data_IF_701307372569
#
_entry.id   IF_701307372569
#
_cell.length_a   1.000
_cell.length_b   1.000
_cell.length_c   1.000
_cell.angle_alpha   90.00
_cell.angle_beta   90.00
_cell.angle_gamma   90.00
#
_symmetry.space_group_name_H-M   'P 1'
#
loop_
_entity.id
_entity.type
_entity.pdbx_description
1 polymer ?
#
# COMPACT_ATOMS: atom_id res chain seq x y z
N UNK A 1 -34.23 3.21 13.50
CA UNK A 1 -32.68 4.11 12.93
C UNK A 1 -32.08 2.14 12.16
N UNK A 2 -31.23 2.45 11.43
CA UNK A 2 -30.55 0.90 10.95
C UNK A 2 -29.41 1.11 10.64
N UNK A 3 -28.60 0.01 11.03
CA UNK A 3 -26.99 -0.04 10.50
C UNK A 3 -27.23 -0.89 9.39
N UNK A 4 -26.30 -0.41 8.41
CA UNK A 4 -26.37 -1.18 7.39
C UNK A 4 -24.70 -0.98 6.66
N UNK A 5 -24.60 -2.25 6.29
CA UNK A 5 -23.03 -2.42 6.40
C UNK A 5 -22.85 -2.67 4.58
N UNK A 6 -22.22 -2.05 4.01
CA UNK A 6 -21.70 -1.88 2.72
C UNK A 6 -20.95 -2.73 1.88
N UNK A 7 -20.04 -3.02 2.47
CA UNK A 7 -18.40 -4.00 1.62
C UNK A 7 -18.29 -5.49 2.22
N UNK A 8 -19.28 -6.42 3.27
CA UNK A 8 -18.84 -6.89 3.99
C UNK A 8 -20.72 -7.51 4.04
N UNK A 9 -20.57 -9.03 3.42
CA UNK A 9 -21.42 -9.99 3.94
C UNK A 9 -21.23 -11.08 4.85
N UNK A 10 -22.33 -11.77 5.72
CA UNK A 10 -22.15 -12.46 7.05
C UNK A 10 -21.53 -13.65 6.18
N UNK A 11 -20.75 -13.91 7.18
CA UNK A 11 -20.27 -15.62 6.42
C UNK A 11 -18.84 -15.27 5.37
N UNK A 12 -18.88 -14.56 5.01
CA UNK A 12 -17.90 -13.85 3.95
C UNK A 12 -16.21 -14.19 4.39
N UNK A 13 -15.50 -14.27 3.24
CA UNK A 13 -14.30 -14.94 3.64
C UNK A 13 -13.11 -14.42 3.10
N UNK A 14 -12.16 -13.41 3.71
CA UNK A 14 -10.90 -12.74 3.16
C UNK A 14 -9.73 -13.71 3.90
N UNK A 15 -8.73 -13.28 3.13
CA UNK A 15 -6.75 -13.73 3.85
C UNK A 15 -6.51 -12.26 4.59
N UNK A 16 -7.37 -11.17 5.02
CA UNK A 16 -6.78 -9.86 5.17
C UNK A 16 -6.81 -9.78 7.01
N UNK A 17 -5.84 -9.94 7.51
CA UNK A 17 -6.13 -9.88 9.48
C UNK A 17 -6.89 -8.83 9.39
N UNK A 18 -6.23 -7.37 8.97
CA UNK A 18 -7.11 -6.21 9.75
C UNK A 18 -8.28 -5.83 8.08
N UNK A 19 -9.54 -6.13 8.71
CA UNK A 19 -11.34 -6.10 7.88
C UNK A 19 -11.02 -4.15 7.94
N UNK A 20 -11.44 -4.19 7.17
CA UNK A 20 -11.86 -2.60 6.85
C UNK A 20 -13.79 -2.60 6.83
N UNK A 21 -14.40 -2.30 7.63
CA UNK A 21 -15.49 -2.39 7.27
C UNK A 21 -16.26 -1.09 7.29
N UNK A 22 -17.14 -0.91 6.26
CA UNK A 22 -17.49 0.13 6.17
C UNK A 22 -19.21 -0.14 6.33
N UNK A 23 -19.55 1.08 6.69
CA UNK A 23 -21.39 0.90 6.58
C UNK A 23 -21.51 2.19 6.61
N UNK A 24 -23.17 2.16 7.01
CA UNK A 24 -24.14 3.49 7.51
C UNK A 24 -24.99 3.42 7.97
N UNK A 25 -25.49 4.35 9.19
CA UNK A 25 -26.71 4.78 9.63
C UNK A 25 -27.35 5.43 9.16
N UNK A 26 -28.48 4.98 8.91
CA UNK A 26 -29.42 5.47 8.46
C UNK A 26 -31.02 5.53 9.32
N UNK A 27 -31.63 6.93 9.14
CA UNK A 27 -33.33 6.72 9.58
C UNK A 27 -34.21 7.36 8.46
N UNK A 28 -35.30 6.69 8.45
CA UNK A 28 -36.79 6.67 7.39
C UNK A 28 -35.81 6.63 5.64
N UNK A 29 -34.54 5.59 5.88
CA UNK A 29 -33.84 5.52 4.71
C UNK A 29 -33.12 6.54 3.99
N UNK A 30 -32.72 7.74 5.05
CA UNK A 30 -31.98 8.65 4.99
C UNK A 30 -30.62 8.67 5.59
N UNK A 31 -29.09 9.00 5.21
CA UNK A 31 -28.30 8.94 6.19
C UNK A 31 -28.49 9.73 7.22
N UNK A 32 -28.11 9.65 9.02
CA UNK A 32 -28.44 10.41 9.93
C UNK A 32 -27.29 11.71 9.71
N UNK A 33 -27.27 12.80 9.27
CA UNK A 33 -26.53 14.01 9.41
C UNK A 33 -26.28 14.02 10.51
N UNK A 34 -25.69 13.73 11.91
CA UNK A 34 -25.52 14.11 13.22
C UNK A 34 -23.99 14.55 12.79
N UNK A 35 -23.51 15.65 13.94
CA UNK A 35 -22.27 16.18 13.87
C UNK A 35 -21.89 15.08 14.93
N UNK A 36 -20.78 14.69 14.85
CA UNK A 36 -20.12 13.74 15.95
C UNK A 36 -20.36 12.53 16.78
N UNK A 37 -21.05 11.76 16.30
CA UNK A 37 -21.44 10.56 17.06
C UNK A 37 -20.46 9.74 16.60
N UNK A 38 -19.96 8.42 17.70
CA UNK A 38 -19.20 7.58 17.23
C UNK A 38 -20.48 5.37 16.93
N UNK A 39 -20.03 5.11 16.56
CA UNK A 39 -19.83 3.47 16.80
C UNK A 39 -19.51 2.98 17.26
N UNK A 40 -20.02 2.11 18.22
CA UNK A 40 -19.27 0.91 19.38
C UNK A 40 -19.10 -0.44 18.13
N UNK A 41 -17.85 -1.11 17.94
CA UNK A 41 -17.32 -1.94 17.60
C UNK A 41 -17.26 -3.25 18.55
N UNK A 42 -17.45 -4.02 18.55
CA UNK A 42 -17.15 -4.89 19.75
C UNK A 42 -17.01 -6.36 19.03
N UNK A 43 -15.71 -6.72 19.52
CA UNK A 43 -14.74 -8.25 19.31
C UNK A 43 -14.27 -8.76 20.31
N UNK A 44 -14.97 -10.04 20.56
CA UNK A 44 -14.25 -10.66 21.87
C UNK A 44 -14.56 -9.61 23.12
N UNK A 45 -13.39 -9.50 23.87
CA UNK A 45 -13.15 -8.17 24.69
C UNK A 45 -12.73 -7.11 24.41
N UNK A 46 -12.67 -6.80 23.45
CA UNK A 46 -12.15 -5.35 22.71
C UNK A 46 -13.28 -4.62 22.19
N UNK A 47 -13.19 -3.07 22.82
CA UNK A 47 -14.47 -2.30 22.32
C UNK A 47 -13.78 -1.28 21.59
N UNK A 48 -14.01 -0.77 20.50
CA UNK A 48 -13.74 0.59 19.72
C UNK A 48 -14.39 1.52 19.55
N UNK A 49 -14.40 2.67 19.86
CA UNK A 49 -15.26 3.58 19.37
C UNK A 49 -14.86 3.89 17.98
N UNK A 50 -15.47 3.99 16.70
CA UNK A 50 -15.18 4.41 15.43
C UNK A 50 -15.72 5.76 14.91
N UNK A 51 -15.71 6.89 14.43
CA UNK A 51 -16.04 7.87 13.93
C UNK A 51 -17.61 8.00 12.71
N UNK A 52 -18.50 8.31 12.78
CA UNK A 52 -19.63 8.68 12.19
C UNK A 52 -19.72 9.52 11.41
N UNK A 53 -19.24 9.85 10.41
CA UNK A 53 -19.53 11.36 9.38
C UNK A 53 -20.46 10.74 8.35
N UNK A 54 -21.25 12.05 8.45
CA UNK A 54 -22.08 12.00 7.54
C UNK A 54 -23.20 10.63 7.58
N UNK A 55 -23.27 10.31 8.25
CA UNK A 55 -24.09 9.14 8.90
C UNK A 55 -23.06 7.71 7.88
N UNK A 56 -21.93 8.14 7.72
CA UNK A 56 -20.86 6.80 7.41
C UNK A 56 -20.18 6.74 8.31
N UNK A 57 -19.77 5.35 8.40
CA UNK A 57 -18.32 5.25 8.91
C UNK A 57 -17.61 3.88 8.45
N UNK A 58 -16.26 3.97 9.11
CA UNK A 58 -15.20 3.12 8.52
C UNK A 58 -14.48 2.46 9.75
N UNK A 59 -14.25 0.83 9.92
CA UNK A 59 -13.96 0.42 11.54
C UNK A 59 -13.03 -0.81 10.83
N UNK A 60 -11.95 -0.73 11.55
CA UNK A 60 -10.76 -1.77 11.20
C UNK A 60 -11.01 -2.87 12.25
N UNK A 61 -11.01 -4.05 11.85
CA UNK A 61 -11.08 -4.84 13.25
C UNK A 61 -9.62 -5.89 12.76
N UNK A 62 -9.49 -6.45 13.97
CA UNK A 62 -8.08 -7.27 13.98
C UNK A 62 -9.14 -8.67 13.91
N UNK A 63 -8.44 -9.40 13.28
CA UNK A 63 -9.46 -10.30 13.16
C UNK A 63 -8.54 -12.00 13.38
N UNK A 64 -9.10 -13.04 13.93
CA UNK A 64 -8.14 -14.21 14.74
C UNK A 64 -8.61 -15.13 13.18
N UNK A 65 -8.01 -16.22 13.21
CA UNK A 65 -8.24 -17.05 12.41
C UNK A 65 -9.22 -18.02 12.35
N UNK A 66 -10.12 -18.34 11.12
CA UNK A 66 -11.12 -18.98 11.86
C UNK A 66 -12.29 -18.30 11.72
N UNK A 67 -13.37 -18.13 12.74
CA UNK A 67 -14.43 -17.07 12.57
C UNK A 67 -14.47 -16.11 13.41
N UNK A 68 -15.35 -14.73 13.06
CA UNK A 68 -15.22 -13.76 14.01
C UNK A 68 -16.56 -13.14 14.07
N UNK A 69 -16.80 -12.73 15.01
CA UNK A 69 -18.43 -12.06 15.50
C UNK A 69 -18.05 -11.36 15.95
N UNK A 70 -18.22 -10.02 15.02
CA UNK A 70 -18.34 -8.43 15.09
C UNK A 70 -19.27 -7.99 15.36
N UNK A 71 -19.73 -6.98 16.47
CA UNK A 71 -21.04 -6.75 16.80
C UNK A 71 -20.65 -5.25 16.49
N UNK A 72 -21.52 -4.43 16.03
CA UNK A 72 -21.64 -2.89 15.43
C UNK A 72 -22.71 -2.42 16.24
N UNK A 73 -22.29 -1.33 17.15
CA UNK A 73 -23.98 -1.42 17.85
C UNK A 73 -23.91 0.57 18.22
N UNK A 74 -24.60 1.31 17.64
CA UNK A 74 -24.99 2.97 17.15
C UNK A 74 -26.78 2.92 18.34
N UNK A 75 -26.26 3.50 19.09
CA UNK A 75 -27.36 4.38 19.87
C UNK A 75 -27.85 3.13 20.49
N UNK A 76 -29.46 2.44 20.07
CA UNK A 76 -30.38 1.55 20.68
C UNK A 76 -30.05 0.23 19.81
N UNK A 77 -29.71 0.63 18.47
CA UNK A 77 -29.43 -0.38 17.44
C UNK A 77 -28.25 -1.29 17.25
N UNK A 78 -28.15 -2.67 17.42
CA UNK A 78 -27.13 -3.60 16.91
C UNK A 78 -27.10 -4.34 15.52
N UNK A 79 -25.78 -4.61 15.21
CA UNK A 79 -25.52 -5.49 14.16
C UNK A 79 -25.10 -6.57 14.41
N UNK A 80 -24.82 -7.72 13.84
CA UNK A 80 -23.78 -8.77 14.00
C UNK A 80 -23.78 -9.47 12.70
N UNK A 81 -21.70 -8.93 12.47
CA UNK A 81 -21.05 -9.44 11.18
C UNK A 81 -20.32 -10.20 11.74
N UNK A 82 -20.39 -11.68 11.09
CA UNK A 82 -20.07 -12.76 10.83
C UNK A 82 -18.76 -12.67 10.00
N UNK A 83 -17.52 -12.95 9.88
CA UNK A 83 -16.76 -12.81 8.95
C UNK A 83 -15.37 -14.03 9.68
N UNK A 84 -14.80 -14.52 8.59
CA UNK A 84 -13.87 -15.52 7.95
C UNK A 84 -12.85 -15.26 8.02
N UNK A 85 -11.28 -15.12 8.55
CA UNK A 85 -10.04 -15.38 8.16
C UNK A 85 -9.42 -16.61 7.79
N UNK A 86 -9.15 -16.73 6.35
CA UNK A 86 -8.35 -18.17 5.96
C UNK A 86 -7.41 -17.73 5.39
N UNK A 87 -6.21 -17.89 5.87
CA UNK A 87 -5.19 -17.81 5.11
C UNK A 87 -4.81 -18.91 4.07
N UNK A 88 -4.34 -17.97 3.08
CA UNK A 88 -3.90 -18.84 1.71
C UNK A 88 -3.04 -20.14 1.69
N UNK A 89 -3.56 -21.21 0.68
CA UNK A 89 -2.45 -22.47 1.23
C UNK A 89 -1.52 -22.45 0.85
N UNK A 90 -0.42 -21.62 0.78
CA UNK A 90 0.57 -21.42 0.32
C UNK A 90 1.90 -20.63 1.60
N UNK A 91 3.32 -21.28 1.25
CA UNK A 91 3.91 -20.35 2.23
C UNK A 91 5.07 -19.18 2.01
N UNK A 92 4.33 -18.63 0.54
CA UNK A 92 4.89 -17.39 0.48
C UNK A 92 4.62 -16.28 1.14
N UNK A 93 4.86 -15.39 1.95
CA UNK A 93 5.16 -14.77 3.00
C UNK A 93 5.94 -13.30 2.48
N UNK A 94 5.16 -12.21 3.29
CA UNK A 94 5.73 -10.76 3.30
C UNK A 94 6.37 -10.86 4.85
N UNK A 95 8.02 -10.46 4.86
CA UNK A 95 8.39 -10.44 6.58
C UNK A 95 8.31 -8.71 6.45
N UNK A 96 7.74 -8.33 7.54
CA UNK A 96 8.16 -6.96 8.45
C UNK A 96 9.50 -6.81 8.81
N UNK A 97 10.38 -6.71 8.53
CA UNK A 97 11.94 -6.39 8.71
C UNK A 97 12.13 -4.70 9.49
N UNK A 98 13.07 -4.83 10.08
CA UNK A 98 13.88 -3.38 10.85
C UNK A 98 15.29 -4.00 10.69
N UNK A 99 15.82 -2.74 10.11
CA UNK A 99 17.46 -3.17 9.96
C UNK A 99 17.94 -2.09 10.47
N UNK A 100 18.95 -2.71 11.33
CA UNK A 100 19.71 -1.89 12.83
C UNK A 100 21.19 -1.84 12.14
N UNK A 101 21.62 -0.54 11.89
CA UNK A 101 23.02 -0.15 11.40
C UNK A 101 24.15 -0.96 12.35
N UNK A 102 25.56 -0.90 11.99
CA UNK A 102 26.51 -1.37 12.96
C UNK A 102 26.65 -0.10 13.98
N UNK A 103 27.02 -0.54 15.16
CA UNK A 103 26.75 0.06 16.45
C UNK A 103 25.89 1.08 16.76
N UNK A 104 24.63 0.80 16.16
CA UNK A 104 23.25 1.37 16.50
C UNK A 104 22.39 0.78 17.40
N UNK A 105 22.05 1.77 18.36
CA UNK A 105 21.01 1.42 19.59
C UNK A 105 19.76 0.90 18.54
N UNK A 106 19.24 1.25 17.39
CA UNK A 106 17.77 0.65 16.70
C UNK A 106 16.83 1.80 17.21
N UNK A 107 17.23 2.92 17.81
CA UNK A 107 16.46 4.32 17.65
C UNK A 107 15.84 4.91 16.53
N UNK A 108 14.72 5.55 16.30
CA UNK A 108 14.62 6.07 15.12
C UNK A 108 14.13 7.58 15.64
N UNK A 109 14.53 8.51 14.62
CA UNK A 109 14.07 10.08 15.31
C UNK A 109 12.65 10.12 15.47
N UNK A 110 12.25 11.04 16.49
CA UNK A 110 10.77 11.46 17.00
C UNK A 110 10.82 12.16 17.83
N UNK A 111 9.47 13.03 17.97
CA UNK A 111 9.44 13.92 18.96
C UNK A 111 9.67 13.74 20.89
N UNK A 112 10.15 14.57 21.32
CA UNK A 112 10.35 14.39 22.79
C UNK A 112 9.01 13.67 23.38
N UNK A 113 9.50 12.64 24.39
CA UNK A 113 8.48 11.66 24.70
C UNK A 113 7.59 10.58 24.19
N UNK A 114 8.43 10.45 22.57
CA UNK A 114 7.81 9.47 22.27
C UNK A 114 8.67 8.44 22.54
N UNK A 115 7.90 6.87 22.25
CA UNK A 115 8.67 5.87 22.32
C UNK A 115 9.29 5.72 20.91
N UNK A 116 10.50 5.79 20.82
CA UNK A 116 11.25 5.37 19.58
C UNK A 116 12.21 4.55 19.82
N UNK A 117 11.95 3.04 20.66
CA UNK A 117 12.86 2.03 20.47
C UNK A 117 12.46 0.99 19.50
N UNK A 118 13.69 0.31 19.25
CA UNK A 118 13.56 -0.77 18.34
C UNK A 118 12.64 -1.63 18.25
N UNK A 119 11.47 -2.13 20.21
CA UNK A 119 10.36 -2.54 19.97
C UNK A 119 8.93 -1.67 19.35
N UNK A 120 8.92 -0.60 19.75
CA UNK A 120 8.41 0.92 19.44
C UNK A 120 8.16 0.27 17.31
N UNK A 121 9.42 0.45 16.78
CA UNK A 121 9.70 0.47 15.66
C UNK A 121 9.28 -0.99 15.00
N UNK A 122 9.56 -2.11 15.91
CA UNK A 122 8.66 -3.39 15.12
C UNK A 122 7.28 -3.45 15.22
N UNK A 123 6.53 -3.21 16.23
CA UNK A 123 5.04 -2.81 16.43
C UNK A 123 4.54 -2.09 15.57
N UNK A 124 4.75 -0.83 15.04
CA UNK A 124 4.93 0.18 13.91
C UNK A 124 4.93 -0.36 12.49
N UNK A 125 6.14 -0.88 12.10
CA UNK A 125 6.52 -1.23 10.97
C UNK A 125 5.19 -2.68 10.93
N UNK A 126 5.10 -3.78 11.90
CA UNK A 126 4.32 -4.81 11.18
C UNK A 126 2.43 -4.59 11.50
N UNK A 127 2.10 -3.45 12.16
CA UNK A 127 1.04 -2.79 12.20
C UNK A 127 0.98 -1.80 10.63
N UNK A 128 1.88 -1.14 10.39
CA UNK A 128 1.83 -0.73 8.78
C UNK A 128 1.85 -1.92 7.81
N UNK A 129 2.40 -3.35 7.75
CA UNK A 129 2.44 -4.22 6.94
C UNK A 129 1.06 -5.09 6.62
N UNK A 130 0.10 -5.07 8.04
CA UNK A 130 -0.87 -5.23 7.76
C UNK A 130 -2.05 -4.49 7.39
N UNK A 131 -1.84 -3.54 7.73
CA UNK A 131 -2.68 -1.71 6.67
C UNK A 131 -2.58 -2.27 5.62
N UNK A 132 -1.09 -1.86 4.33
CA UNK A 132 -1.12 -1.91 3.39
C UNK A 132 -1.65 -3.55 2.83
N UNK A 133 -1.85 -4.70 4.01
CA UNK A 133 -2.81 -5.92 3.48
C UNK A 133 -4.01 -5.39 2.99
N UNK A 134 -4.25 -4.48 4.30
CA UNK A 134 -5.79 -4.37 4.06
C UNK A 134 -6.16 -3.19 2.95
N UNK A 135 -5.31 -2.37 2.56
CA UNK A 135 -5.37 -1.42 1.36
C UNK A 135 -5.73 -2.61 0.26
N UNK A 136 -4.58 -3.06 0.14
CA UNK A 136 -4.40 -3.96 -1.30
C UNK A 136 -6.08 -4.64 -1.13
N UNK A 137 -6.44 -4.89 -0.15
CA UNK A 137 -7.61 -6.10 -0.41
C UNK A 137 -8.82 -5.36 -0.75
N UNK A 138 -9.33 -4.01 -0.41
CA UNK A 138 -10.33 -3.13 -0.53
C UNK A 138 -9.55 -2.81 -1.79
N UNK A 139 -8.75 -2.31 -2.49
CA UNK A 139 -8.81 -1.60 -3.83
C UNK A 139 -8.62 -2.73 -4.79
N UNK A 140 -8.41 -3.87 -4.31
CA UNK A 140 -8.71 -5.40 -5.43
C UNK A 140 -10.36 -4.94 -5.76
N UNK A 141 -11.18 -5.37 -4.32
CA UNK A 141 -12.33 -5.50 -4.41
C UNK A 141 -13.23 -3.83 -5.17
N UNK A 142 -12.57 -2.90 -5.21
CA UNK A 142 -13.35 -1.94 -5.97
C UNK A 142 -13.11 -1.64 -7.17
N UNK A 143 -12.23 -2.29 -7.49
CA UNK A 143 -11.89 -2.62 -9.01
C UNK A 143 -13.09 -4.15 -9.76
N UNK A 144 -13.85 -4.52 -9.16
CA UNK A 144 -14.81 -5.93 -9.77
C UNK A 144 -14.01 -7.12 -9.08
N UNK A 145 -12.39 -7.16 -8.80
CA UNK A 145 -11.01 -8.41 -8.24
C UNK A 145 -11.95 -8.93 -7.06
N UNK A 146 -11.82 -10.63 -6.46
CA UNK A 146 -12.19 -10.85 -5.58
C UNK A 146 -11.11 -10.03 -4.17
N UNK A 147 -11.64 -9.91 -2.95
CA UNK A 147 -11.06 -9.52 -1.98
C UNK A 147 -9.72 -10.10 -1.28
N UNK A 148 -8.95 -10.00 -1.67
CA UNK A 148 -7.61 -11.06 -1.30
C UNK A 148 -6.26 -10.28 -1.49
N UNK A 149 -5.09 -10.82 -1.19
CA UNK A 149 -3.66 -9.49 -0.52
C UNK A 149 -2.60 -10.68 -0.40
N UNK A 150 -1.73 -10.36 -0.62
CA UNK A 150 -0.72 -10.87 0.15
C UNK A 150 -0.61 -11.28 1.69
N UNK A 151 0.28 -12.23 2.08
CA UNK A 151 0.16 -12.79 3.20
C UNK A 151 1.38 -12.27 4.39
N UNK A 152 0.95 -11.73 5.62
CA UNK A 152 2.19 -11.60 6.37
C UNK A 152 3.13 -12.74 6.84
N UNK A 153 4.15 -12.71 7.25
CA UNK A 153 5.07 -13.92 7.89
C UNK A 153 4.13 -14.75 9.30
N UNK A 154 3.51 -13.79 10.33
CA UNK A 154 2.92 -13.94 11.87
C UNK A 154 1.29 -14.31 11.02
N UNK A 155 1.16 -13.79 9.97
CA UNK A 155 -0.51 -14.73 10.15
C UNK A 155 -0.15 -16.01 9.42
N UNK A 156 0.86 -16.67 8.57
CA UNK A 156 1.01 -18.59 8.29
C UNK A 156 1.55 -18.82 9.45
N UNK A 157 2.52 -18.20 10.27
CA UNK A 157 2.75 -18.94 11.71
C UNK A 157 2.69 -17.82 12.58
N UNK A 158 1.14 -17.66 13.68
CA UNK A 158 1.52 -17.12 14.86
C UNK A 158 2.44 -17.05 15.79
N UNK A 159 3.48 -18.05 16.24
CA UNK A 159 4.27 -18.01 16.68
C UNK A 159 5.79 -17.18 16.00
N UNK A 160 5.56 -17.04 14.78
CA UNK A 160 6.35 -16.07 13.71
C UNK A 160 6.71 -15.01 14.88
N UNK A 161 7.65 -14.24 15.13
CA UNK A 161 7.99 -12.89 14.60
C UNK A 161 6.52 -11.74 14.11
N UNK A 162 6.45 -10.35 15.04
CA UNK A 162 5.43 -9.70 13.89
C UNK A 162 6.59 -8.64 12.82
N UNK A 163 7.89 -8.69 13.38
CA UNK A 163 8.37 -7.96 12.92
C UNK A 163 10.14 -8.79 13.03
N UNK A 164 10.86 -8.89 12.29
CA UNK A 164 11.98 -9.64 12.17
C UNK A 164 13.05 -7.96 12.49
N UNK A 165 14.27 -8.16 12.94
CA UNK A 165 15.27 -7.38 13.48
C UNK A 165 16.84 -7.83 12.61
N UNK A 166 17.19 -6.98 11.34
CA UNK A 166 18.34 -7.83 10.87
C UNK A 166 19.64 -7.20 11.44
N UNK A 167 20.43 -7.25 11.93
CA UNK A 167 21.84 -5.75 12.16
C UNK A 167 22.71 -6.23 10.80
N UNK A 168 22.89 -4.68 10.27
CA UNK A 168 23.31 -4.91 9.13
C UNK A 168 24.85 -4.62 9.69
N UNK A 169 26.08 -5.08 8.63
CA UNK A 169 27.20 -4.83 9.03
C UNK A 169 27.28 -3.06 8.66
N UNK A 170 26.70 -2.24 7.75
CA UNK A 170 26.58 -0.94 7.22
C UNK A 170 26.88 0.07 8.76
N UNK A 171 27.47 0.73 9.39
CA UNK A 171 27.69 1.60 10.02
C UNK A 171 26.36 2.66 9.57
N UNK A 172 26.35 3.75 10.47
CA UNK A 172 25.51 5.15 10.45
C UNK A 172 26.12 5.35 9.33
N UNK A 173 27.28 6.06 9.91
CA UNK A 173 27.75 6.73 8.80
C UNK A 173 28.08 6.24 7.23
N UNK A 174 28.64 5.36 7.25
CA UNK A 174 28.24 4.63 5.58
C UNK A 174 27.03 4.52 4.81
N UNK A 175 26.37 4.16 5.48
CA UNK A 175 24.77 4.02 5.24
C UNK A 175 24.23 5.40 4.74
N UNK A 176 24.46 6.68 5.21
CA UNK A 176 23.95 7.74 5.18
C UNK A 176 24.81 8.72 4.21
N UNK A 177 25.71 7.80 3.97
CA UNK A 177 26.39 8.39 2.30
C UNK A 177 26.51 7.88 0.59
N UNK A 178 25.66 6.46 0.89
CA UNK A 178 24.82 5.63 0.03
C UNK A 178 23.88 6.18 -0.61
N UNK A 179 23.50 6.32 -2.11
CA UNK A 179 23.01 6.48 -2.70
C UNK A 179 21.74 5.26 -2.36
N UNK A 180 20.36 5.42 -2.83
CA UNK A 180 18.97 4.99 -2.22
C UNK A 180 19.37 3.54 -2.77
N UNK A 181 19.92 3.41 -4.42
CA UNK A 181 19.94 2.14 -5.07
C UNK A 181 21.13 0.90 -4.59
N UNK A 182 22.14 1.88 -3.75
CA UNK A 182 23.49 1.34 -3.60
C UNK A 182 22.93 0.97 -1.97
N UNK A 183 22.25 1.17 -1.00
CA UNK A 183 21.68 0.98 0.07
C UNK A 183 20.32 -0.16 -0.18
N UNK A 184 19.77 -0.27 -1.32
CA UNK A 184 18.84 -1.48 -1.50
C UNK A 184 19.79 -2.17 -2.19
N UNK A 185 20.61 -2.16 -2.43
CA UNK A 185 21.65 -3.40 -3.11
C UNK A 185 22.10 -4.05 -2.23
N UNK A 186 22.70 -3.43 -1.20
CA UNK A 186 23.57 -3.76 -0.29
C UNK A 186 22.66 -4.35 0.82
N UNK A 187 21.17 -3.97 1.21
CA UNK A 187 20.55 -4.33 2.16
C UNK A 187 19.79 -5.55 1.86
N UNK A 188 19.90 -5.81 0.31
CA UNK A 188 18.37 -6.92 -0.01
C UNK A 188 20.05 -8.21 -0.17
N UNK A 189 21.15 -8.22 -0.46
CA UNK A 189 22.51 -8.72 -0.22
C UNK A 189 22.42 -9.74 1.01
N UNK A 190 22.36 -8.30 2.29
CA UNK A 190 22.76 -8.77 3.52
C UNK A 190 21.39 -10.18 4.09
N UNK A 191 20.08 -9.73 3.43
CA UNK A 191 19.32 -9.91 3.75
C UNK A 191 19.70 -11.62 2.88
N UNK A 192 19.84 -11.96 2.02
CA UNK A 192 20.01 -13.16 1.16
C UNK A 192 21.01 -14.11 1.33
N UNK A 193 21.97 -13.01 2.39
CA UNK A 193 22.99 -14.20 2.63
C UNK A 193 22.82 -14.29 4.62
N UNK A 194 21.73 -13.73 5.14
CA UNK A 194 21.63 -14.19 6.55
C UNK A 194 20.66 -15.10 6.70
N UNK A 195 20.51 -15.60 7.80
CA UNK A 195 19.35 -16.48 8.24
C UNK A 195 18.45 -16.77 7.93
N UNK A 196 17.69 -15.53 7.68
CA UNK A 196 16.16 -14.77 7.42
C UNK A 196 16.06 -15.27 5.94
N UNK A 197 17.27 -15.06 5.00
CA UNK A 197 17.04 -15.71 3.46
C UNK A 197 15.99 -16.82 2.71
N UNK A 198 14.94 -16.46 2.13
CA UNK A 198 14.27 -17.37 1.16
C UNK A 198 13.73 -16.81 0.37
N UNK A 199 13.49 -17.47 -0.60
CA UNK A 199 12.74 -17.46 -2.24
C UNK A 199 11.39 -17.58 -1.69
N UNK A 200 10.68 -17.98 -0.60
CA UNK A 200 9.52 -17.68 -0.22
C UNK A 200 9.32 -16.86 0.43
N UNK A 201 10.37 -15.96 0.75
CA UNK A 201 10.10 -14.27 1.65
C UNK A 201 10.48 -13.42 0.50
N UNK A 202 9.44 -12.40 0.96
CA UNK A 202 9.51 -10.99 0.00
C UNK A 202 10.11 -9.96 1.64
N UNK A 203 10.49 -9.03 1.68
CA UNK A 203 10.53 -8.55 3.08
C UNK A 203 10.26 -6.49 2.78
N UNK A 204 9.44 -6.33 3.68
CA UNK A 204 9.23 -5.07 3.93
C UNK A 204 10.00 -4.43 5.05
N UNK A 205 11.31 -3.78 4.07
CA UNK A 205 12.54 -3.59 5.63
C UNK A 205 12.41 -1.94 5.69
N UNK A 206 12.58 -1.43 6.58
CA UNK A 206 12.52 -0.10 7.02
C UNK A 206 14.20 0.11 7.59
N UNK A 207 14.60 0.78 7.34
CA UNK A 207 16.35 1.24 7.99
C UNK A 207 16.44 2.21 9.10
N UNK A 208 17.03 2.06 10.60
CA UNK A 208 17.32 2.82 11.14
C UNK A 208 17.37 3.54 11.32
N UNK A 209 18.27 4.02 10.68
CA UNK A 209 19.37 5.06 10.76
C UNK A 209 19.04 6.51 10.27
N UNK A 210 17.81 6.41 9.19
CA UNK A 210 17.44 8.02 8.31
C UNK A 210 17.09 9.06 9.62
N UNK A 211 18.06 9.95 8.90
CA UNK A 211 18.30 11.17 9.76
C UNK A 211 18.15 12.77 9.30
N UNK A 212 16.98 13.50 9.63
CA UNK A 212 16.95 14.56 9.32
C UNK A 212 17.60 15.83 10.05
N UNK A 213 18.52 16.71 9.68
CA UNK A 213 18.67 17.86 9.93
C UNK A 213 18.44 19.16 10.27
N UNK A 214 17.30 19.46 9.78
CA UNK A 214 16.51 20.40 9.41
C UNK A 214 16.45 21.01 8.24
N UNK A 215 17.21 20.51 7.64
CA UNK A 215 17.77 20.82 5.92
C UNK A 215 17.61 19.85 4.75
N UNK A 216 18.19 18.63 5.17
CA UNK A 216 18.45 17.47 4.45
C UNK A 216 18.39 16.34 5.20
N UNK A 217 17.66 15.28 4.66
CA UNK A 217 17.43 14.32 5.07
C UNK A 217 18.52 13.09 4.52
N UNK A 218 19.04 12.19 5.12
CA UNK A 218 20.30 11.42 4.39
C UNK A 218 19.87 9.99 5.22
N UNK A 219 19.66 8.62 4.31
CA UNK A 219 19.54 7.48 4.53
C UNK A 219 18.36 7.21 4.59
N UNK A 220 17.30 7.68 3.66
CA UNK A 220 16.13 7.32 3.31
C UNK A 220 15.50 6.86 2.40
N UNK A 221 15.72 5.35 1.93
CA UNK A 221 15.27 5.18 0.79
C UNK A 221 14.07 4.99 0.42
N UNK A 222 13.54 5.00 -0.38
CA UNK A 222 11.89 4.64 -0.86
C UNK A 222 12.58 4.04 -2.64
N UNK A 223 13.13 2.65 -2.15
CA UNK A 223 13.36 1.67 -3.43
C UNK A 223 12.33 0.32 -3.18
N UNK A 224 11.75 -0.25 -4.34
CA UNK A 224 11.24 -1.55 -4.44
C UNK A 224 10.89 -2.37 -5.18
N UNK A 225 10.99 -3.51 -5.61
CA UNK A 225 11.22 -4.65 -6.62
C UNK A 225 11.74 -5.85 -6.49
N UNK A 226 11.91 -6.64 -7.55
CA UNK A 226 12.37 -8.00 -6.86
C UNK A 226 11.91 -8.89 -5.81
N UNK A 227 12.22 -8.61 -4.62
CA UNK A 227 11.86 -8.99 -3.23
C UNK A 227 11.85 -8.27 -2.43
N UNK A 228 12.44 -6.92 -2.38
CA UNK A 228 12.74 -6.13 -1.13
C UNK A 228 11.95 -4.81 -1.63
N UNK A 229 11.10 -4.20 -0.45
CA UNK A 229 10.67 -3.19 -0.59
C UNK A 229 11.52 -2.36 0.86
N UNK A 230 12.70 -1.20 0.30
CA UNK A 230 13.24 -0.42 1.29
C UNK A 230 12.83 0.54 1.64
N UNK A 231 12.54 1.40 2.70
CA UNK A 231 12.51 2.70 3.08
C UNK A 231 12.87 3.36 4.40
N UNK A 232 12.99 4.58 4.49
CA UNK A 232 13.83 5.36 5.82
C UNK A 232 12.80 5.37 7.01
N UNK A 233 13.30 5.19 8.29
CA UNK A 233 12.47 5.51 9.12
C UNK A 233 11.97 6.56 9.86
N UNK A 234 12.59 8.07 8.55
CA UNK A 234 12.16 9.38 9.17
C UNK A 234 10.71 9.58 9.26
N UNK A 235 10.07 9.02 9.17
CA UNK A 235 8.25 9.11 9.60
C UNK A 235 7.60 8.49 10.28
N UNK A 236 8.04 7.28 10.80
CA UNK A 236 8.00 6.18 11.52
C UNK A 236 7.61 6.55 13.43
N UNK A 237 7.68 7.70 13.54
CA UNK A 237 7.17 8.47 14.76
C UNK A 237 5.62 8.76 14.74
N UNK A 238 5.01 9.55 13.48
CA UNK A 238 3.70 9.26 13.19
C UNK A 238 2.44 8.48 12.95
N UNK A 239 3.55 6.78 13.12
CA UNK A 239 2.61 5.50 12.90
C UNK A 239 2.44 5.17 14.28
N UNK A 240 0.92 4.36 14.49
CA UNK A 240 0.29 3.99 15.20
C UNK A 240 1.40 2.81 15.81
N UNK A 241 1.35 2.05 16.81
CA UNK A 241 2.21 0.96 17.46
C UNK A 241 0.84 0.16 17.56
N UNK A 242 -0.32 0.14 17.71
CA UNK A 242 -1.76 -0.80 17.96
C UNK A 242 -2.37 -0.01 17.17
N UNK A 243 -3.78 -1.02 17.04
CA UNK A 243 -4.65 -0.55 16.29
C UNK A 243 -5.90 0.55 17.11
N UNK A 244 -5.08 0.29 18.74
CA UNK A 244 -6.62 1.67 19.38
C UNK A 244 -5.30 2.95 19.32
N UNK A 245 -4.59 3.03 18.73
CA UNK A 245 -4.10 4.64 18.17
C UNK A 245 -4.42 4.84 16.86
N UNK A 246 -4.92 3.92 15.90
CA UNK A 246 -5.21 4.20 14.57
C UNK A 246 -5.71 5.44 14.17
N UNK A 247 -7.10 6.00 15.05
CA UNK A 247 -7.70 7.27 14.82
C UNK A 247 -7.00 8.15 15.21
N UNK A 248 -6.46 8.30 16.74
CA UNK A 248 -5.40 9.32 16.74
C UNK A 248 -4.62 9.64 15.77
N UNK A 249 -4.04 9.01 15.33
CA UNK A 249 -2.72 9.21 14.26
C UNK A 249 -3.28 9.36 13.23
N UNK A 250 -4.73 9.07 12.47
CA UNK A 250 -4.74 9.61 11.28
C UNK A 250 -5.52 10.49 11.27
N UNK A 251 -5.46 11.23 12.42
CA UNK A 251 -6.41 12.58 12.70
C UNK A 251 -5.54 13.36 13.43
N UNK A 252 -4.91 13.31 14.11
CA UNK A 252 -3.37 14.24 14.32
C UNK A 252 -3.10 15.63 13.97
N UNK A 253 -4.10 16.37 14.05
CA UNK A 253 -3.59 17.70 13.24
C UNK A 253 -2.49 18.31 13.61
N UNK A 254 -2.22 18.26 14.74
CA UNK A 254 -0.37 19.07 15.06
C UNK A 254 0.55 19.51 14.02
N UNK A 255 1.06 20.51 14.04
CA UNK A 255 1.95 20.95 12.70
C UNK A 255 3.14 19.97 12.60
N UNK A 256 3.89 19.41 11.74
CA UNK A 256 5.09 18.81 12.05
C UNK A 256 6.11 19.89 12.71
N UNK A 257 7.08 20.06 13.41
CA UNK A 257 7.78 20.63 13.94
C UNK A 257 9.41 20.63 12.15
N UNK A 258 10.10 21.83 12.65
CA UNK A 258 11.21 21.95 11.65
C UNK A 258 12.33 20.64 12.05
N UNK A 259 12.54 20.18 13.41
CA UNK A 259 13.40 18.66 13.96
C UNK A 259 13.08 17.97 13.17
N UNK A 260 11.68 17.28 12.27
CA UNK A 260 11.22 16.28 12.23
C UNK A 260 10.79 16.39 10.71
N UNK A 261 11.53 15.03 9.93
CA UNK A 261 11.43 15.17 8.22
C UNK A 261 9.87 15.38 8.99
N UNK A 262 9.11 15.88 7.07
CA UNK A 262 7.83 16.17 7.14
C UNK A 262 7.61 15.44 5.91
N UNK A 263 6.92 14.44 5.52
CA UNK A 263 6.79 13.63 4.36
C UNK A 263 5.67 13.54 4.01
N UNK A 264 4.22 14.81 4.28
CA UNK A 264 2.97 14.98 4.44
C UNK A 264 2.57 15.21 3.09
N UNK A 265 2.99 15.59 2.36
CA UNK A 265 2.44 16.11 0.98
C UNK A 265 2.09 17.31 1.12
N UNK A 266 2.49 18.35 1.41
CA UNK A 266 2.01 20.03 2.12
C UNK A 266 1.13 20.07 2.82
N UNK A 267 0.54 19.27 3.95
CA UNK A 267 -0.43 19.20 4.78
C UNK A 267 0.48 19.49 6.22
N UNK A 268 1.60 19.10 6.32
CA UNK A 268 2.15 19.93 7.29
C UNK A 268 1.86 19.40 8.94
N UNK A 269 1.29 18.06 9.12
CA UNK A 269 0.63 17.14 10.07
C UNK A 269 1.09 15.83 10.22
N UNK A 270 0.90 15.43 11.47
CA UNK A 270 1.63 14.23 11.64
C UNK A 270 0.20 13.51 11.27
N UNK A 271 -0.80 13.74 10.85
CA UNK A 271 -1.88 12.82 10.12
C UNK A 271 -1.53 12.57 8.51
N UNK A 272 -1.19 13.99 8.32
CA UNK A 272 -1.25 13.80 7.09
C UNK A 272 0.52 12.97 6.26
N UNK A 273 1.03 13.06 7.41
CA UNK A 273 2.79 12.66 7.44
C UNK A 273 2.75 10.65 7.12
N UNK A 274 1.13 10.73 8.02
CA UNK A 274 1.17 9.16 8.61
C UNK A 274 0.84 8.56 7.16
N UNK A 275 -0.10 9.17 6.47
CA UNK A 275 -0.71 8.89 5.29
C UNK A 275 0.28 8.85 4.42
N UNK A 276 0.52 9.51 3.73
CA UNK A 276 1.78 9.65 2.62
C UNK A 276 2.88 8.89 2.99
N UNK A 277 3.30 8.89 3.92
CA UNK A 277 4.52 7.60 4.16
C UNK A 277 3.99 6.36 4.00
N UNK A 278 2.81 5.95 4.56
CA UNK A 278 2.23 5.17 4.44
C UNK A 278 1.77 4.17 2.69
N UNK A 279 1.38 5.47 2.25
CA UNK A 279 1.53 5.08 1.00
C UNK A 279 2.46 5.40 -0.06
N UNK A 280 3.34 5.88 0.55
CA UNK A 280 4.70 4.94 -0.23
C UNK A 280 5.37 3.59 0.28
N UNK A 281 5.04 2.94 1.25
CA UNK A 281 5.33 1.95 1.11
C UNK A 281 4.02 1.00 0.59
N UNK A 282 2.63 1.63 0.05
CA UNK A 282 2.16 1.11 -0.32
C UNK A 282 2.63 0.84 -2.13
N UNK A 283 3.61 1.86 -2.54
CA UNK A 283 4.12 2.02 -3.75
C UNK A 283 5.23 0.64 -3.60
N UNK A 284 6.15 1.17 -3.17
CA UNK A 284 7.40 0.19 -3.22
C UNK A 284 6.75 -1.41 -2.87
N UNK A 285 5.96 -1.58 -1.89
CA UNK A 285 5.44 -2.99 -2.05
C UNK A 285 4.69 -3.53 -3.19
N UNK A 286 4.42 -2.69 -3.81
CA UNK A 286 3.71 -2.68 -5.39
C UNK A 286 4.93 -2.65 -6.59
N UNK A 287 5.87 -2.38 -6.27
CA UNK A 287 7.32 -2.74 -7.10
C UNK A 287 7.72 -3.64 -6.54
N UNK A 288 7.66 -3.95 -5.43
CA UNK A 288 8.11 -5.72 -4.69
C UNK A 288 7.06 -6.78 -5.39
N UNK A 289 5.98 -6.23 -6.04
CA UNK A 289 4.83 -7.14 -6.44
C UNK A 289 5.13 -7.03 -8.16
N UNK A 290 5.93 -6.46 -9.02
CA UNK A 290 6.54 -6.37 -10.52
C UNK A 290 5.35 -5.54 -10.93
N UNK A 291 4.73 -4.14 -9.98
CA UNK A 291 4.17 -3.02 -10.92
C UNK A 291 5.00 -1.95 -10.91
N UNK A 292 4.58 -1.11 -12.36
CA UNK A 292 5.74 -0.18 -13.00
C UNK A 292 4.57 0.86 -12.46
N UNK A 293 5.38 1.88 -13.01
CA UNK A 293 4.88 3.53 -12.43
C UNK A 293 3.38 3.32 -13.87
N UNK A 294 2.43 4.17 -12.95
CA UNK A 294 1.39 4.21 -14.12
C UNK A 294 1.15 5.86 -13.70
N UNK A 295 0.35 6.33 -14.91
CA UNK A 295 0.05 8.12 -14.77
C UNK A 295 -0.94 8.25 -13.61
N UNK A 296 -2.10 7.24 -12.92
CA UNK A 296 -3.02 7.40 -12.03
C UNK A 296 -2.29 6.62 -11.05
N UNK A 297 -3.07 6.82 -9.91
CA UNK A 297 -3.68 5.68 -8.66
C UNK A 297 -2.01 5.49 -7.65
N UNK A 298 -2.05 4.16 -7.26
CA UNK A 298 -0.87 3.76 -5.94
C UNK A 298 0.58 4.13 -6.35
N UNK A 299 0.76 3.52 -7.79
CA UNK A 299 1.71 3.73 -8.87
C UNK A 299 2.08 5.10 -9.30
N UNK A 300 1.62 6.05 -9.14
CA UNK A 300 1.49 7.63 -8.88
C UNK A 300 2.23 8.34 -7.36
N UNK A 301 0.86 9.43 -7.80
CA UNK A 301 0.82 10.12 -6.27
C UNK A 301 -1.01 9.36 -5.83
N UNK A 302 -1.13 8.68 -6.44
CA UNK A 302 -3.02 8.11 -5.88
C UNK A 302 -2.46 7.19 -4.60
N UNK A 303 -1.48 7.56 -3.38
CA UNK A 303 -1.59 7.47 -2.33
C UNK A 303 -1.24 8.15 -1.71
N UNK A 304 -1.72 9.54 -1.62
CA UNK A 304 -1.17 10.68 -0.35
C UNK A 304 -2.36 10.41 0.62
N UNK A 305 -3.37 9.95 -0.16
CA UNK A 305 -4.56 10.35 1.06
C UNK A 305 -5.05 8.76 1.50
N UNK A 306 -4.39 7.94 1.97
CA UNK A 306 -4.53 6.44 2.03
C UNK A 306 -5.41 6.63 3.59
N UNK A 307 -5.16 7.56 4.61
CA UNK A 307 -5.76 8.18 5.55
C UNK A 307 -7.51 7.31 5.54
N UNK A 308 -7.98 7.99 4.43
CA UNK A 308 -9.49 8.03 3.86
C UNK A 308 -9.66 6.02 3.37
N UNK A 309 -8.84 5.55 3.07
CA UNK A 309 -9.33 4.14 3.03
C UNK A 309 -9.70 3.45 4.33
N UNK A 310 -9.22 4.03 5.66
CA UNK A 310 -9.19 3.62 6.82
C UNK A 310 -10.79 3.98 7.75
N UNK A 311 -10.88 5.73 7.44
CA UNK A 311 -11.31 6.48 8.42
C UNK A 311 -12.55 7.08 7.02
N UNK A 312 -13.26 7.41 7.47
CA UNK A 312 -14.54 8.55 7.45
C UNK A 312 -14.50 9.22 8.63
N UNK A 313 -13.38 10.70 7.56
CA UNK A 313 -13.37 11.31 8.33
C UNK A 313 -13.62 12.91 7.33
N UNK A 314 -13.73 14.32 7.43
CA UNK A 314 -13.36 15.20 6.59
C UNK A 314 -11.88 15.25 6.63
N UNK A 315 -11.26 15.58 5.45
CA UNK A 315 -10.26 15.63 5.12
C UNK A 315 -10.27 16.92 4.77
N UNK A 316 -8.53 17.55 5.43
CA UNK A 316 -8.48 18.83 5.38
C UNK A 316 -8.26 19.31 3.80
N UNK A 317 -8.88 20.41 3.17
CA UNK A 317 -9.01 20.59 2.05
C UNK A 317 -7.19 20.63 1.58
N UNK A 318 -6.92 20.33 0.63
CA UNK A 318 -5.10 20.57 0.45
C UNK A 318 -5.61 21.74 -1.07
N UNK A 319 -5.18 22.76 -0.03
CA UNK A 319 -4.93 24.27 -1.29
C UNK A 319 -3.98 23.81 -1.88
N UNK A 320 -3.61 23.54 -2.86
CA UNK A 320 -2.66 23.22 -4.18
C UNK A 320 -2.30 21.73 -5.24
N UNK A 321 -3.42 20.80 -4.76
CA UNK A 321 -2.91 19.91 -6.02
C UNK A 321 -3.46 20.50 -7.41
N UNK A 322 -2.42 20.93 -7.90
CA UNK A 322 -2.98 21.30 -9.48
C UNK A 322 -3.01 19.88 -9.83
N UNK A 323 -4.23 19.92 -10.49
CA UNK A 323 -4.46 18.45 -11.78
C UNK A 323 -3.18 19.04 -12.76
N UNK A 324 -2.21 17.91 -13.15
CA UNK A 324 -0.69 17.91 -13.35
C UNK A 324 -1.26 18.44 -14.83
N UNK A 325 -0.70 19.00 -15.51
CA UNK A 325 -0.92 19.00 -16.98
C UNK A 325 -0.04 17.85 -17.90
N UNK A 326 -0.48 17.13 -18.73
CA UNK A 326 -0.62 16.10 -19.33
C UNK A 326 0.51 16.04 -20.64
N UNK A 327 1.11 17.33 -20.68
CA UNK A 327 1.97 17.00 -21.58
C UNK A 327 3.48 17.05 -21.83
N UNK A 328 3.91 17.32 -20.62
CA UNK A 328 5.68 17.01 -20.29
C UNK A 328 6.10 15.87 -20.02
N UNK A 329 6.84 15.21 -20.71
CA UNK A 329 8.38 14.38 -19.80
C UNK A 329 8.13 13.95 -18.79
N UNK A 330 7.31 13.15 -18.10
CA UNK A 330 7.57 12.85 -16.62
C UNK A 330 9.25 12.16 -16.34
N UNK A 331 9.70 13.43 -15.78
CA UNK A 331 11.08 12.66 -14.83
C UNK A 331 10.47 12.24 -13.63
N UNK A 332 9.74 11.10 -13.33
CA UNK A 332 9.87 11.12 -12.22
C UNK A 332 11.01 11.32 -10.96
N UNK A 333 10.60 12.44 -10.36
CA UNK A 333 11.40 13.15 -9.18
C UNK A 333 11.58 11.85 -7.95
N UNK A 334 11.89 11.55 -7.90
CA UNK A 334 12.33 10.89 -6.30
C UNK A 334 11.32 11.54 -5.10
N UNK A 335 10.79 10.58 -4.52
CA UNK A 335 10.19 11.51 -3.02
C UNK A 335 11.42 12.53 -2.37
N UNK A 336 11.09 14.08 -2.68
CA UNK A 336 12.40 14.54 -2.30
C UNK A 336 13.51 15.09 -3.66
N UNK A 337 12.94 16.30 -4.05
CA UNK A 337 13.66 16.88 -4.45
C UNK A 337 12.78 18.62 -4.42
N UNK A 338 13.25 19.37 -3.82
CA UNK A 338 12.71 20.69 -3.71
C UNK A 338 13.79 21.58 -4.34
N UNK A 339 13.13 22.03 -5.57
CA UNK A 339 13.37 23.32 -6.34
C UNK A 339 12.41 24.34 -6.15
N UNK A 340 13.00 25.45 -5.79
CA UNK A 340 11.65 26.62 -5.76
C UNK A 340 11.98 27.48 -7.26
N UNK A 341 11.22 27.77 -7.55
CA UNK A 341 10.86 28.69 -8.64
C UNK A 341 9.26 29.07 -9.09
N UNK A 342 8.74 30.53 -9.34
CA UNK A 342 8.10 31.46 -9.56
C UNK A 342 7.14 31.17 -11.00
N UNK A 343 6.26 31.14 -10.76
CA UNK A 343 5.37 30.96 -12.26
C UNK A 343 4.85 32.32 -12.66
N UNK A 344 4.82 32.61 -14.22
CA UNK A 344 3.78 33.60 -14.84
C UNK A 344 2.43 32.78 -15.85
N UNK A 345 1.44 33.61 -15.46
CA UNK A 345 0.21 33.16 -15.41
C UNK A 345 -0.15 33.42 -17.27
N UNK A 346 -0.90 32.38 -17.78
CA UNK A 346 -2.16 32.30 -18.97
C UNK A 346 -2.73 31.28 -19.15
N UNK A 347 -4.53 31.50 -19.52
CA UNK A 347 -4.95 31.31 -20.42
C UNK A 347 -5.79 29.90 -20.21
N UNK A 348 -7.11 29.48 -19.69
CA UNK A 348 -7.67 28.48 -19.59
C UNK A 348 -9.02 28.28 -21.17
N UNK A 349 -9.25 27.24 -21.39
CA UNK A 349 -10.17 26.90 -22.08
C UNK A 349 -11.28 25.68 -21.19
N UNK A 350 -12.48 26.10 -21.13
CA UNK A 350 -13.98 25.29 -20.49
C UNK A 350 -13.95 23.95 -21.21
N UNK A 351 -14.52 22.85 -20.76
CA UNK A 351 -15.37 22.11 -21.31
C UNK A 351 -16.07 21.28 -19.90
N UNK A 352 -17.61 21.01 -20.17
CA UNK A 352 -18.43 19.70 -19.89
C UNK A 352 -18.48 19.05 -18.44
N UNK A 353 -19.55 19.79 -18.07
CA UNK A 353 -20.09 18.42 -16.74
C UNK A 353 -20.80 17.57 -17.16
N UNK A 354 -20.35 15.82 -16.23
CA UNK A 354 -21.65 14.98 -16.28
C UNK A 354 -21.71 14.72 -14.64
N UNK A 355 -23.14 14.40 -14.78
CA UNK A 355 -23.88 14.21 -13.78
C UNK A 355 -23.96 13.94 -12.50
N UNK A 356 -24.13 14.53 -11.12
CA UNK A 356 -23.55 13.85 -9.88
C UNK A 356 -24.12 12.46 -9.84
N UNK A 357 -23.79 11.54 -9.70
CA UNK A 357 -24.26 10.30 -8.85
C UNK A 357 -23.56 10.44 -7.71
N UNK A 358 -24.66 9.71 -6.93
CA UNK A 358 -24.04 9.46 -5.42
C UNK A 358 -22.77 10.02 -4.73
N UNK A 359 -22.68 10.74 -3.82
CA UNK A 359 -21.91 11.00 -3.31
C UNK A 359 -20.90 9.68 -2.62
N UNK A 360 -20.27 8.99 -3.53
CA UNK A 360 -19.33 7.80 -2.85
C UNK A 360 -17.96 8.69 -2.33
N UNK A 361 -17.72 8.46 -1.16
CA UNK A 361 -16.28 9.04 -0.65
C UNK A 361 -15.10 8.66 -1.29
N UNK A 362 -14.77 9.19 -2.28
CA UNK A 362 -13.70 9.00 -3.33
C UNK A 362 -12.36 9.10 -2.08
N UNK A 363 -11.99 8.17 -1.89
CA UNK A 363 -10.40 8.34 -1.20
C UNK A 363 -9.27 8.48 -1.88
N UNK A 364 -9.52 8.51 -3.38
CA UNK A 364 -8.82 9.31 -4.36
C UNK A 364 -7.66 7.98 -4.29
N UNK A 365 -7.79 7.04 -3.84
CA UNK A 365 -6.82 5.42 -3.61
C UNK A 365 -7.21 4.89 -4.17
N UNK A 366 -6.30 4.39 -5.83
CA UNK A 366 -6.85 3.15 -6.28
C UNK A 366 -5.47 2.36 -7.27
N UNK A 367 -5.92 1.08 -7.80
CA UNK A 367 -5.06 0.41 -8.83
C UNK A 367 -5.33 1.55 -9.98
N UNK A 368 -4.46 1.15 -10.72
CA UNK A 368 -5.18 0.88 -12.37
C UNK A 368 -5.25 -0.74 -12.36
N UNK A 369 -6.10 -0.76 -13.86
CA UNK A 369 -6.89 -2.29 -13.93
C UNK A 369 -5.85 -3.10 -14.28
N UNK A 370 -4.92 -2.83 -15.31
CA UNK A 370 -3.52 -3.63 -15.11
C UNK A 370 -2.80 -3.74 -13.88
N UNK A 371 -2.81 -2.84 -13.07
CA UNK A 371 -1.96 -3.38 -11.56
C UNK A 371 -2.92 -4.32 -10.75
N UNK A 372 -3.87 -4.13 -10.78
CA UNK A 372 -4.99 -4.54 -9.63
C UNK A 372 -5.28 -6.17 -10.45
N UNK A 373 -5.14 -6.15 -11.83
CA UNK A 373 -4.89 -7.46 -12.87
C UNK A 373 -3.52 -8.41 -12.19
N UNK A 374 -2.91 -7.74 -12.42
CA UNK A 374 -1.75 -8.30 -11.97
C UNK A 374 -1.40 -8.96 -10.82
N UNK A 375 -2.09 -7.33 -9.84
CA UNK A 375 -1.92 -8.83 -8.38
C UNK A 375 -3.02 -9.64 -8.13
N UNK A 376 -3.90 -9.79 -8.94
CA UNK A 376 -5.19 -10.35 -8.65
C UNK A 376 -4.38 -11.96 -9.00
N UNK A 377 -3.70 -11.72 -10.01
CA UNK A 377 -3.47 -13.20 -10.65
C UNK A 377 -1.80 -13.47 -9.84
N UNK A 378 -1.54 -12.47 -9.20
CA UNK A 378 -0.20 -12.86 -8.82
C UNK A 378 -0.28 -14.20 -7.83
N UNK A 379 1.06 -14.80 -7.70
CA UNK A 379 1.45 -16.10 -6.82
C UNK A 379 1.80 -15.70 -5.22
N UNK A 380 1.73 -14.60 -4.79
CA UNK A 380 1.54 -14.35 -3.63
C UNK A 380 -0.06 -14.25 -3.71
N UNK A 381 -0.38 -14.22 -4.07
CA UNK A 381 -1.89 -13.18 -3.97
C UNK A 381 -3.26 -14.05 -3.74
N UNK A 382 -2.59 -15.57 -3.89
CA UNK A 382 -3.27 -16.94 -4.05
C UNK A 382 -2.99 -18.22 -4.11
N UNK A 383 -3.78 -19.55 -3.63
CA UNK A 383 -3.53 -20.58 -3.12
C UNK A 383 -2.25 -21.29 -4.11
N UNK A 384 -1.31 -22.30 -3.98
CA UNK A 384 -0.28 -22.81 -4.74
C UNK A 384 -1.00 -23.81 -5.19
N UNK A 385 -1.07 -23.75 -6.36
CA UNK A 385 -1.65 -24.19 -7.88
C UNK A 385 -0.73 -25.44 -8.01
N UNK A 386 -1.04 -26.57 -8.43
CA UNK A 386 -0.04 -27.96 -8.59
C UNK A 386 0.09 -27.57 -10.34
N UNK A 387 -0.56 -26.64 -10.95
CA UNK A 387 -0.40 -26.45 -13.02
C UNK A 387 1.01 -25.38 -12.50
N UNK A 388 1.47 -25.74 -13.75
CA UNK A 388 3.43 -24.57 -14.07
C UNK A 388 2.59 -24.44 -15.49
N UNK A 389 2.75 -23.21 -15.62
CA UNK A 389 2.89 -22.57 -17.08
C UNK A 389 3.80 -21.79 -16.72
N UNK A 390 4.49 -21.32 -18.20
CA UNK A 390 5.80 -20.28 -18.07
C UNK A 390 5.17 -19.32 -18.92
N UNK A 391 5.44 -18.37 -19.40
CA UNK A 391 5.44 -16.98 -20.17
C UNK A 391 6.39 -17.29 -20.94
N UNK A 392 6.47 -16.77 -21.99
CA UNK A 392 7.33 -16.73 -22.88
C UNK A 392 7.58 -15.83 -24.07
N UNK A 393 8.69 -15.23 -24.51
CA UNK A 393 8.20 -14.50 -25.82
C UNK A 393 9.78 -14.71 -26.95
N UNK A 394 9.24 -14.76 -27.72
CA UNK A 394 10.00 -14.52 -29.15
C UNK A 394 10.19 -13.30 -29.76
N UNK A 395 11.37 -12.87 -30.39
CA UNK A 395 11.72 -11.85 -30.31
C UNK A 395 11.73 -11.67 -32.23
N UNK A 396 11.88 -13.21 -32.76
CA UNK A 396 11.62 -12.78 -34.36
C UNK A 396 10.15 -12.76 -34.48
N UNK A 397 9.03 -12.83 -33.86
CA UNK A 397 7.50 -12.85 -33.98
C UNK A 397 6.98 -11.99 -33.43
N UNK A 398 7.91 -11.25 -32.43
CA UNK A 398 7.39 -9.92 -31.55
C UNK A 398 6.31 -11.23 -30.41
N UNK A 399 5.90 -12.60 -30.27
CA UNK A 399 5.09 -13.05 -29.53
C UNK A 399 5.99 -13.24 -28.45
N UNK A 400 4.06 -12.71 -27.57
CA UNK A 400 4.16 -13.28 -26.06
C UNK A 400 3.72 -14.52 -26.46
N UNK A 401 3.83 -15.69 -25.52
CA UNK A 401 2.39 -16.44 -25.11
C UNK A 401 2.76 -17.16 -24.09
N UNK A 402 1.23 -18.33 -23.39
CA UNK A 402 1.26 -18.89 -22.21
C UNK A 402 0.40 -19.66 -22.38
N UNK A 403 0.58 -21.05 -22.29
CA UNK A 403 -0.43 -22.18 -21.89
C UNK A 403 -1.36 -21.90 -20.88
N UNK A 404 -0.90 -21.55 -20.31
CA UNK A 404 -2.41 -21.16 -18.87
C UNK A 404 -3.14 -19.24 -19.60
N UNK A 405 -2.66 -19.18 -20.66
CA UNK A 405 -3.61 -18.06 -21.15
C UNK A 405 -3.00 -16.40 -20.32
N UNK A 406 -2.24 -15.55 -21.30
CA UNK A 406 -2.08 -14.37 -20.62
C UNK A 406 -3.08 -13.54 -19.82
N UNK A 407 -2.96 -12.70 -19.03
CA UNK A 407 -3.51 -11.64 -18.25
C UNK A 407 -2.73 -10.39 -18.43
N UNK A 408 -2.12 -9.72 -18.51
CA UNK A 408 -1.86 -8.48 -18.34
C UNK A 408 -0.12 -8.77 -19.04
N UNK A 409 0.10 -8.04 -20.27
CA UNK A 409 1.06 -7.14 -21.14
C UNK A 409 1.62 -6.06 -21.11
N UNK A 410 2.65 -5.93 -20.75
CA UNK A 410 3.05 -4.22 -20.93
C UNK A 410 4.38 -4.10 -20.97
N UNK A 411 4.47 -3.27 -22.12
CA UNK A 411 5.77 -2.75 -22.39
C UNK A 411 6.22 -1.33 -21.06
N UNK A 412 6.91 -1.22 -20.08
CA UNK A 412 8.14 -0.41 -19.40
C UNK A 412 8.78 0.30 -19.94
N UNK A 413 9.07 1.38 -20.04
CA UNK A 413 10.37 2.31 -20.02
C UNK A 413 11.76 2.03 -19.06
N UNK A 414 12.26 2.69 -19.23
CA UNK A 414 13.78 2.43 -18.45
C UNK A 414 13.83 2.70 -17.07
N UNK A 415 12.55 3.68 -16.34
CA UNK A 415 12.55 4.60 -15.32
C UNK A 415 11.79 3.33 -14.46
N UNK A 416 10.63 2.37 -15.70
CA UNK A 416 9.59 1.09 -14.79
C UNK A 416 8.36 1.79 -15.06
N UNK A 417 8.09 2.92 -15.92
CA UNK A 417 7.03 3.44 -16.52
C UNK A 417 6.29 2.91 -17.29
N UNK A 418 5.22 2.28 -16.79
CA UNK A 418 4.60 1.77 -17.95
C UNK A 418 3.79 2.74 -19.42
N UNK A 419 4.81 2.17 -20.57
CA UNK A 419 4.25 3.22 -21.56
C UNK A 419 2.75 2.51 -22.46
N UNK A 420 2.93 0.91 -22.11
CA UNK A 420 1.11 0.52 -23.01
C UNK A 420 0.87 -0.83 -22.20
N UNK A 421 -0.21 -1.13 -21.91
CA UNK A 421 -0.38 -2.36 -21.49
C UNK A 421 -1.44 -2.86 -21.83
N UNK A 422 -1.91 -4.58 -22.15
CA UNK A 422 -2.71 -5.06 -22.83
C UNK A 422 -3.28 -5.64 -21.82
N UNK A 423 -4.33 -5.69 -21.68
CA UNK A 423 -5.62 -6.39 -20.56
C UNK A 423 -6.23 -7.29 -21.67
N UNK A 424 -6.12 -8.59 -21.08
CA UNK A 424 -6.51 -10.05 -21.53
C UNK A 424 -7.45 -10.34 -20.79
N UNK A 425 -9.24 -10.39 -21.04
CA UNK A 425 -10.34 -10.40 -20.34
C UNK A 425 -10.09 -11.96 -20.49
N UNK A 426 -11.66 -12.34 -19.16
CA UNK A 426 -11.52 -13.56 -18.76
C UNK A 426 -12.25 -14.59 -19.35
N UNK A 427 -12.85 -14.25 -20.88
CA UNK A 427 -13.85 -15.11 -21.60
C UNK A 427 -13.17 -16.02 -22.25
N UNK A 428 -11.44 -15.97 -22.76
CA UNK A 428 -11.31 -17.04 -23.05
C UNK A 428 -9.79 -17.41 -22.74
N UNK A 429 -8.93 -18.30 -22.96
CA UNK A 429 -7.83 -18.03 -22.14
C UNK A 429 -6.35 -17.73 -24.00
N UNK A 430 -6.19 -16.31 -23.46
CA UNK A 430 -5.23 -15.49 -24.74
C UNK A 430 -4.16 -15.80 -24.23
N UNK A 431 -3.77 -17.14 -25.40
CA UNK A 431 -2.41 -17.97 -25.18
C UNK A 431 -1.51 -17.15 -25.75
N UNK A 432 -1.56 -16.29 -26.66
CA UNK A 432 -0.55 -15.33 -27.62
C UNK A 432 -1.09 -14.18 -27.79
N UNK A 433 -0.18 -13.02 -27.72
CA UNK A 433 -0.26 -12.06 -27.90
C UNK A 433 0.99 -11.93 -28.76
N UNK A 434 0.51 -10.94 -30.07
CA UNK A 434 1.38 -10.44 -30.68
C UNK A 434 1.66 -8.50 -30.39
N UNK A 435 3.03 -8.51 -30.07
CA UNK A 435 3.13 -6.54 -29.78
C UNK A 435 3.60 -6.13 -30.99
N UNK A 436 3.09 -4.62 -31.51
CA UNK A 436 3.75 -4.14 -32.25
C UNK A 436 4.86 -3.64 -31.64
N UNK A 437 5.70 -3.45 -33.54
CA UNK A 437 6.57 -3.32 -33.28
C UNK A 437 7.05 -1.31 -32.85
N UNK A 438 7.21 -1.56 -31.61
CA UNK A 438 7.50 -0.10 -30.56
C UNK A 438 9.01 0.35 -30.81
N UNK A 439 9.73 1.21 -31.29
CA UNK A 439 11.04 1.47 -30.98
C UNK A 439 10.94 2.87 -29.64
N UNK A 440 11.20 1.36 -28.32
CA UNK A 440 11.22 2.14 -27.27
C UNK A 440 12.81 1.51 -26.86
N UNK A 441 14.23 2.58 -26.93
CA UNK A 441 15.23 2.14 -26.11
C UNK A 441 14.82 1.28 -25.01
N UNK A 442 15.66 0.27 -24.46
CA UNK A 442 15.78 -0.18 -23.19
C UNK A 442 14.40 -0.56 -22.53
N UNK A 443 13.66 -0.47 -23.42
CA UNK A 443 12.28 -1.33 -23.08
C UNK A 443 12.17 -2.51 -21.91
N UNK A 444 11.43 -2.77 -20.75
CA UNK A 444 11.16 -4.05 -20.53
C UNK A 444 9.95 -4.43 -20.79
N UNK A 445 9.89 -5.96 -20.74
CA UNK A 445 8.46 -6.43 -21.05
C UNK A 445 8.20 -6.78 -20.24
N UNK A 446 7.07 -6.86 -19.41
CA UNK A 446 6.39 -7.55 -18.33
C UNK A 446 4.90 -8.25 -18.49
N UNK A 447 4.68 -9.92 -18.26
CA UNK A 447 4.00 -10.22 -18.92
C UNK A 447 3.23 -11.40 -17.60
N UNK A 448 2.08 -11.80 -17.22
CA UNK A 448 1.47 -12.48 -16.41
C UNK A 448 0.60 -13.49 -16.90
N UNK A 449 0.12 -14.63 -16.45
CA UNK A 449 -0.66 -15.49 -16.92
C UNK A 449 -1.79 -15.97 -15.63
N UNK A 450 -2.81 -16.59 -16.23
CA UNK A 450 -3.65 -17.41 -14.93
C UNK A 450 -3.14 -17.57 -13.70
N UNK A 451 -2.10 -18.54 -14.22
CA UNK A 451 -1.13 -19.07 -13.14
C UNK A 451 -0.34 -18.32 -12.01
N UNK A 452 -0.49 -17.02 -12.30
CA UNK A 452 0.51 -15.85 -11.93
C UNK A 452 2.18 -16.21 -11.99
N UNK A 453 2.78 -16.54 -13.09
CA UNK A 453 4.19 -16.82 -13.86
C UNK A 453 4.04 -15.47 -14.19
N UNK A 454 5.58 -14.91 -14.05
CA UNK A 454 5.45 -13.56 -14.71
C UNK A 454 6.77 -13.53 -15.56
N UNK A 455 6.77 -12.83 -16.73
CA UNK A 455 8.18 -12.99 -17.33
C UNK A 455 8.23 -11.49 -17.08
N UNK A 456 9.46 -10.99 -16.97
CA UNK A 456 10.54 -9.74 -17.17
C UNK A 456 11.35 -9.65 -17.61
N UNK A 457 11.73 -9.06 -18.67
CA UNK A 457 12.94 -9.02 -19.39
C UNK A 457 13.08 -8.05 -20.20
N UNK A 458 14.67 -7.28 -20.34
CA UNK A 458 14.52 -6.18 -21.45
C UNK A 458 14.23 -6.81 -22.74
N UNK A 459 13.83 -5.97 -23.72
CA UNK A 459 13.67 -6.56 -25.45
C UNK A 459 14.09 -5.29 -26.41
#
# INVERSE_FOLDING_TARGET
>A
MVIIIKNWTTGETSNCRLAVVRGCVAENSWPIVSENDDIVVTYGTTVGLWPVHNGHFKAVVELERGVNDVRFKYKEEQVLLTLRLVVHSTELCVVPLYVVCDGHDGRFQAPEGTDNSLDSACRRIALGAHLVQSLYAEKLLEKGLPRKTFQVENDLDPGSPTCRVLHSQLTMSEARKLKQEDLWEFIGREIMTSPIASEKRKYLAILSCTFWDGTRVVADPALGGGGLALLGSGTLHTWPESLSQLIHCFTDQRKMPPGLLDNSCFRGTFAGCLSTSLGSVCHEVGHMFNLGHTPTGIMSRGFDNVERVFLSVPSPQVKGCAKVDDTNNLILVPCLSISSSTLPTVGKPERASCPASETSEDDFTSFTSACAAILAHHKWFNNETSETSTVTYDPIRNLVSSEAGLKVVQLRGSSGSVIKSWELGSKSPHKHLILPRLKVPHATLVAINSFGSILSQQI
#
